data_IF_482750258522
#
_entry.id   IF_482750258522
#
_cell.length_a   1.000
_cell.length_b   1.000
_cell.length_c   1.000
_cell.angle_alpha   90.00
_cell.angle_beta   90.00
_cell.angle_gamma   90.00
#
_symmetry.space_group_name_H-M   'P 1'
#
loop_
_entity.id
_entity.type
_entity.pdbx_description
1 polymer ?
#
# COMPACT_ATOMS: atom_id res chain seq x y z
N UNK A 1 -21.17 21.62 19.41
CA UNK A 1 -21.36 22.06 18.14
C UNK A 1 -21.30 21.10 17.22
N UNK A 2 -22.60 20.23 17.14
CA UNK A 2 -22.76 19.26 16.14
C UNK A 2 -22.46 19.54 15.03
N UNK A 3 -21.55 19.15 14.42
CA UNK A 3 -20.95 18.75 13.08
C UNK A 3 -22.04 18.60 12.40
N UNK A 4 -22.88 19.30 11.72
CA UNK A 4 -23.80 19.13 10.38
C UNK A 4 -23.26 17.69 9.88
N UNK A 5 -24.07 16.82 9.70
CA UNK A 5 -24.21 15.62 8.84
C UNK A 5 -23.85 15.86 7.05
N UNK A 6 -23.07 16.33 6.75
CA UNK A 6 -22.71 16.64 5.38
C UNK A 6 -22.66 15.55 4.42
N UNK A 7 -23.13 15.37 3.60
CA UNK A 7 -22.97 14.33 2.09
C UNK A 7 -22.01 15.38 0.63
N UNK A 8 -21.11 15.22 0.98
CA UNK A 8 -20.08 16.48 0.20
C UNK A 8 -18.66 15.16 -0.42
N UNK A 9 -17.93 16.00 -1.20
CA UNK A 9 -16.77 15.59 -1.51
C UNK A 9 -15.64 15.07 -0.57
N UNK A 10 -15.63 14.23 -0.80
CA UNK A 10 -14.21 13.65 0.21
C UNK A 10 -13.60 12.29 -0.59
N UNK A 11 -12.19 12.85 0.10
CA UNK A 11 -11.46 11.39 -0.04
C UNK A 11 -11.50 10.14 0.42
N UNK A 12 -12.02 8.87 -0.57
CA UNK A 12 -12.49 7.74 0.33
C UNK A 12 -11.59 6.70 -0.33
N UNK A 13 -10.86 5.48 0.22
CA UNK A 13 -10.30 4.42 0.31
C UNK A 13 -11.10 3.49 0.20
N UNK A 14 -11.14 2.38 -0.02
CA UNK A 14 -11.48 1.22 0.43
C UNK A 14 -10.23 -0.18 -0.20
N UNK A 15 -10.63 -0.49 1.15
CA UNK A 15 -9.22 -1.29 1.19
C UNK A 15 -9.47 -3.17 1.40
N UNK A 16 -8.75 -4.19 1.19
CA UNK A 16 -9.11 -5.55 1.59
C UNK A 16 -7.98 -6.00 1.67
N UNK A 17 -8.45 -7.18 2.31
CA UNK A 17 -7.01 -8.11 2.30
C UNK A 17 -7.02 -9.29 1.22
N UNK A 18 -6.09 -9.24 0.60
CA UNK A 18 -5.88 -10.20 -0.43
C UNK A 18 -5.77 -11.84 -0.07
N UNK A 19 -6.49 -12.56 -0.81
CA UNK A 19 -7.27 -13.80 0.02
C UNK A 19 -7.65 -14.21 1.02
N UNK A 20 -8.17 -13.72 2.02
CA UNK A 20 -9.05 -13.82 3.10
C UNK A 20 -9.80 -14.88 2.71
N UNK A 21 -10.69 -15.22 2.03
CA UNK A 21 -11.82 -16.28 1.51
C UNK A 21 -10.43 -17.76 1.75
N UNK A 22 -9.37 -17.65 1.71
CA UNK A 22 -8.49 -19.12 1.66
C UNK A 22 -8.50 -19.01 3.12
N UNK A 23 -8.40 -18.06 3.89
CA UNK A 23 -7.75 -17.52 5.10
C UNK A 23 -8.95 -18.34 6.15
N UNK A 24 -10.30 -18.17 5.91
CA UNK A 24 -11.28 -18.53 6.21
C UNK A 24 -11.64 -20.21 5.87
N UNK A 25 -11.28 -20.71 4.82
CA UNK A 25 -11.06 -22.50 4.58
C UNK A 25 -9.71 -23.12 5.33
N UNK A 26 -8.91 -21.97 5.76
CA UNK A 26 -7.85 -22.86 6.55
C UNK A 26 -8.17 -22.87 7.89
N UNK A 27 -8.73 -22.20 8.46
CA UNK A 27 -9.71 -22.10 9.74
C UNK A 27 -10.98 -23.45 10.03
N UNK A 28 -11.42 -23.56 8.78
CA UNK A 28 -12.16 -24.57 8.87
C UNK A 28 -11.52 -26.06 8.25
N UNK A 29 -10.19 -26.27 8.23
CA UNK A 29 -9.03 -27.21 8.13
C UNK A 29 -8.13 -27.30 9.32
N UNK A 30 -8.59 -26.20 10.50
CA UNK A 30 -7.95 -26.19 11.50
C UNK A 30 -6.20 -25.88 11.17
N UNK A 31 -5.70 -25.55 9.89
CA UNK A 31 -4.53 -25.16 9.70
C UNK A 31 -3.84 -23.49 10.09
N UNK A 32 -5.51 -22.27 10.42
CA UNK A 32 -5.09 -21.26 11.29
C UNK A 32 -5.73 -21.66 12.38
N UNK A 33 -5.48 -20.87 13.31
CA UNK A 33 -6.34 -20.46 14.50
C UNK A 33 -7.11 -19.19 14.69
N UNK A 34 -8.14 -19.36 15.25
CA UNK A 34 -9.39 -18.37 15.88
C UNK A 34 -8.57 -17.18 16.31
N UNK A 35 -7.40 -17.15 17.34
CA UNK A 35 -6.52 -16.08 17.80
C UNK A 35 -6.16 -15.28 16.49
N UNK A 36 -5.38 -16.55 15.32
CA UNK A 36 -4.63 -15.23 14.33
C UNK A 36 -5.69 -14.63 13.29
N UNK A 37 -6.97 -15.21 13.26
CA UNK A 37 -7.69 -14.64 12.33
C UNK A 37 -8.17 -13.88 13.37
N UNK A 38 -8.45 -13.68 14.72
CA UNK A 38 -9.14 -12.05 15.11
C UNK A 38 -8.34 -11.30 15.28
N UNK A 39 -6.68 -11.54 15.50
CA UNK A 39 -6.05 -10.63 15.62
C UNK A 39 -5.23 -9.56 14.04
N UNK A 40 -5.56 -10.87 13.18
CA UNK A 40 -5.94 -10.19 11.78
C UNK A 40 -6.75 -9.13 11.61
N UNK A 41 -8.18 -9.52 12.00
CA UNK A 41 -9.00 -8.78 11.63
C UNK A 41 -9.40 -7.85 13.21
N UNK A 42 -8.51 -7.43 14.47
CA UNK A 42 -8.33 -6.78 14.80
C UNK A 42 -7.55 -5.35 14.71
N UNK A 43 -6.28 -6.20 13.65
CA UNK A 43 -5.63 -4.95 13.09
C UNK A 43 -6.47 -4.04 11.73
N UNK A 44 -6.75 -4.77 10.88
CA UNK A 44 -7.65 -4.31 10.45
C UNK A 44 -8.70 -3.00 10.88
N UNK A 45 -9.67 -2.97 11.46
CA UNK A 45 -10.26 -2.61 12.67
C UNK A 45 -9.69 -1.57 13.49
N UNK A 46 -8.78 -1.88 13.86
CA UNK A 46 -7.51 -1.05 14.62
C UNK A 46 -7.26 0.00 13.55
N UNK A 47 -7.99 1.28 13.15
CA UNK A 47 -7.73 2.77 12.45
C UNK A 47 -7.43 3.57 13.01
N UNK A 48 -7.97 3.28 15.03
CA UNK A 48 -7.41 3.86 16.19
C UNK A 48 -5.92 4.17 16.08
N UNK A 49 -5.04 6.12 16.09
CA UNK A 49 -3.51 5.40 15.76
C UNK A 49 -3.17 5.59 14.52
N UNK A 50 -3.88 5.16 13.19
CA UNK A 50 -3.47 5.80 11.72
C UNK A 50 -3.58 7.31 11.69
N UNK A 51 -4.58 7.96 12.33
CA UNK A 51 -4.58 9.52 12.91
C UNK A 51 -3.49 10.32 13.53
N UNK A 52 -2.86 10.82 13.60
CA UNK A 52 -2.21 11.03 14.46
C UNK A 52 -1.92 12.60 14.74
N UNK A 53 -2.60 13.37 13.89
CA UNK A 53 -1.93 14.96 13.51
C UNK A 53 -3.02 16.01 13.35
N UNK A 54 -4.39 15.75 12.99
CA UNK A 54 -4.70 16.74 11.99
C UNK A 54 -6.27 17.22 12.82
N UNK A 55 -6.93 17.21 13.29
CA UNK A 55 -8.33 16.67 14.14
C UNK A 55 -8.90 17.36 13.17
N UNK A 56 -8.54 18.34 12.34
CA UNK A 56 -9.47 19.32 11.11
C UNK A 56 -9.76 18.52 9.61
N UNK A 57 -9.02 17.06 9.76
CA UNK A 57 -9.49 16.25 8.42
C UNK A 57 -10.43 15.55 8.37
N UNK A 58 -11.55 15.79 9.80
CA UNK A 58 -12.66 15.03 9.76
C UNK A 58 -11.91 13.59 9.38
N UNK A 59 -11.24 12.38 9.55
CA UNK A 59 -10.83 11.28 9.64
C UNK A 59 -11.41 10.35 10.27
N UNK A 60 -12.34 9.55 9.03
CA UNK A 60 -13.61 8.60 9.49
C UNK A 60 -12.81 7.20 8.93
N UNK A 61 -13.73 6.17 9.76
CA UNK A 61 -13.23 4.55 9.28
C UNK A 61 -14.57 3.60 9.97
N UNK A 62 -14.69 2.93 8.86
CA UNK A 62 -15.86 1.91 8.97
C UNK A 62 -15.38 0.36 8.26
N UNK A 63 -15.00 -0.58 9.24
CA UNK A 63 -14.73 -1.98 8.85
C UNK A 63 -15.80 -3.02 9.13
N UNK A 64 -15.55 -3.39 7.87
CA UNK A 64 -16.58 -4.54 7.97
C UNK A 64 -15.88 -6.15 7.70
N UNK A 65 -15.60 -6.80 8.22
CA UNK A 65 -14.84 -7.80 7.71
C UNK A 65 -13.24 -7.64 7.71
N UNK A 66 -12.56 -8.21 6.51
CA UNK A 66 -11.33 -8.23 5.91
C UNK A 66 -11.48 -6.55 5.30
N UNK A 67 -12.54 -6.08 5.09
CA UNK A 67 -12.23 -4.87 4.48
C UNK A 67 -12.53 -3.32 5.57
N UNK A 68 -11.72 -2.57 4.74
CA UNK A 68 -12.24 -1.20 5.35
C UNK A 68 -12.33 0.27 4.68
N UNK A 69 -13.28 0.77 5.34
CA UNK A 69 -13.58 2.44 4.04
C UNK A 69 -12.53 3.67 5.04
N UNK A 70 -12.14 4.48 4.53
CA UNK A 70 -11.59 5.33 5.50
C UNK A 70 -11.36 6.16 4.30
N UNK A 71 -11.79 7.60 4.84
CA UNK A 71 -11.96 8.68 4.34
C UNK A 71 -11.71 10.53 4.99
N UNK A 72 -11.14 10.91 4.59
CA UNK A 72 -11.05 12.43 5.00
C UNK A 72 -11.51 13.48 4.15
N UNK A 73 -11.20 15.03 4.78
CA UNK A 73 -11.88 16.44 3.84
C UNK A 73 -10.82 16.29 2.37
N UNK A 74 -11.24 16.71 1.03
CA UNK A 74 -10.86 17.04 0.39
C UNK A 74 -9.95 18.44 0.72
N UNK A 75 -8.43 18.31 1.27
CA UNK A 75 -7.44 19.22 1.71
C UNK A 75 -6.52 18.19 1.37
N UNK A 76 -5.27 19.29 1.22
CA UNK A 76 -3.79 19.46 1.50
C UNK A 76 -3.80 18.00 2.72
N UNK A 77 -3.81 18.51 3.84
CA UNK A 77 -3.70 17.50 4.85
C UNK A 77 -4.78 16.38 5.35
N UNK A 78 -5.94 16.49 4.77
CA UNK A 78 -6.84 15.63 4.61
C UNK A 78 -6.00 14.09 3.49
N UNK A 79 -5.37 14.55 2.30
CA UNK A 79 -5.30 14.02 1.59
C UNK A 79 -3.63 13.13 2.18
N UNK A 80 -2.94 13.89 2.43
CA UNK A 80 -1.65 13.59 3.28
C UNK A 80 -2.19 12.29 4.62
N UNK A 81 -2.85 12.92 5.40
CA UNK A 81 -3.54 11.45 6.49
C UNK A 81 -4.26 10.50 5.84
N UNK A 82 -5.24 10.69 4.71
CA UNK A 82 -5.23 9.29 4.12
C UNK A 82 -4.16 8.25 3.56
N UNK A 83 -3.32 9.00 2.81
CA UNK A 83 -1.66 8.50 2.19
C UNK A 83 -0.86 7.92 3.62
N UNK A 84 -0.81 8.59 4.65
CA UNK A 84 -0.53 7.74 6.05
C UNK A 84 -1.04 6.94 6.38
N UNK A 85 -2.32 6.97 6.82
CA UNK A 85 -3.04 5.58 7.27
C UNK A 85 -3.14 4.85 6.24
N UNK A 86 -2.98 4.99 5.34
CA UNK A 86 -2.44 3.69 3.98
C UNK A 86 -1.59 2.73 4.06
N UNK A 87 -0.05 3.39 4.26
CA UNK A 87 0.84 3.16 4.28
C UNK A 87 0.79 2.33 5.83
N UNK A 88 0.71 3.02 6.92
CA UNK A 88 0.65 2.28 8.01
C UNK A 88 0.06 1.17 8.33
N UNK A 89 -1.75 1.10 7.46
CA UNK A 89 -2.01 -0.08 7.47
C UNK A 89 -1.24 -0.91 6.65
N UNK A 90 -0.98 -0.85 5.41
CA UNK A 90 -0.16 -1.62 4.21
C UNK A 90 1.06 -2.44 4.73
N UNK A 91 1.91 -1.51 6.02
CA UNK A 91 3.07 -2.38 7.01
C UNK A 91 2.80 -3.35 7.69
N UNK A 92 1.55 -2.34 8.89
CA UNK A 92 0.90 -3.95 9.94
C UNK A 92 0.77 -5.23 9.11
N UNK A 93 0.00 -4.99 8.23
CA UNK A 93 -0.60 -5.89 7.81
C UNK A 93 0.18 -6.88 7.13
N UNK A 94 1.52 -6.18 6.27
CA UNK A 94 2.39 -7.00 5.71
C UNK A 94 3.26 -7.80 6.75
N UNK A 95 3.44 -7.08 7.68
CA UNK A 95 4.44 -7.89 9.02
C UNK A 95 3.76 -8.51 9.51
N UNK A 96 2.54 -9.58 9.58
CA UNK A 96 1.67 -10.23 9.51
C UNK A 96 1.83 -11.58 8.43
N UNK A 97 1.98 -11.29 7.52
CA UNK A 97 2.11 -11.95 6.06
C UNK A 97 0.87 -12.05 5.38
N UNK A 98 0.56 -10.71 5.45
CA UNK A 98 -1.02 -10.37 4.78
C UNK A 98 -0.78 -9.12 3.94
N UNK A 99 -1.05 -9.31 2.45
CA UNK A 99 -0.93 -8.52 1.71
C UNK A 99 -2.51 -7.69 1.55
N UNK A 100 -2.80 -6.29 1.23
CA UNK A 100 -3.91 -5.41 0.82
C UNK A 100 -3.99 -4.80 -0.90
N UNK A 101 -4.96 -4.63 -1.01
CA UNK A 101 -5.64 -4.47 -2.67
C UNK A 101 -6.44 -2.91 -2.20
N UNK A 102 -6.81 -2.08 -3.03
CA UNK A 102 -8.13 -1.02 -2.68
C UNK A 102 -7.93 0.10 -3.64
N UNK A 103 -8.87 0.66 -3.85
CA UNK A 103 -8.69 1.99 -4.47
C UNK A 103 -9.23 3.13 -3.61
N UNK A 104 -8.13 4.15 -3.97
CA UNK A 104 -8.50 5.74 -3.23
C UNK A 104 -8.92 6.80 -4.18
N UNK A 105 -10.25 7.20 -4.29
CA UNK A 105 -10.88 8.15 -4.90
C UNK A 105 -11.17 9.25 -4.43
N UNK A 106 -11.26 10.28 -5.37
CA UNK A 106 -12.27 11.78 -4.71
C UNK A 106 -13.36 12.10 -4.97
N UNK A 107 -14.54 11.71 -4.48
CA UNK A 107 -15.64 12.02 -4.43
C UNK A 107 -16.90 12.60 -3.71
N UNK A 108 -18.30 12.48 -3.67
CA UNK A 108 -19.53 12.65 -3.01
C UNK A 108 -19.59 11.30 -2.23
N UNK A 109 -19.17 12.01 -0.56
CA UNK A 109 -19.42 10.29 0.13
C UNK A 109 -20.37 11.26 1.62
N UNK A 110 -21.13 10.49 2.00
CA UNK A 110 -21.70 10.66 3.64
C UNK A 110 -20.48 9.50 4.53
N UNK A 111 -19.92 9.86 5.40
CA UNK A 111 -19.43 8.92 6.50
C UNK A 111 -19.47 9.28 7.63
N UNK A 112 -20.20 8.56 9.03
CA UNK A 112 -20.13 9.28 10.26
C UNK A 112 -19.85 7.60 10.60
N UNK A 113 -20.14 7.71 12.47
CA UNK A 113 -19.23 7.10 13.26
C UNK A 113 -20.16 5.20 12.74
N UNK A 114 -21.26 5.48 12.00
CA UNK A 114 -22.20 4.11 12.16
C UNK A 114 -22.38 3.87 10.87
N UNK A 115 -22.53 4.72 9.39
CA UNK A 115 -22.65 4.59 7.97
C UNK A 115 -22.00 5.28 7.46
N UNK A 116 -21.52 4.23 6.22
CA UNK A 116 -20.81 5.09 5.01
C UNK A 116 -21.74 4.83 3.72
N UNK A 117 -21.79 5.77 2.66
CA UNK A 117 -22.42 5.65 1.45
C UNK A 117 -21.83 7.03 0.78
N UNK A 118 -22.10 6.73 -0.72
CA UNK A 118 -21.59 7.46 -1.81
C UNK A 118 -21.44 7.12 -2.98
N UNK A 119 -20.89 7.79 -3.59
CA UNK A 119 -20.67 7.38 -5.41
C UNK A 119 -18.64 7.26 -4.89
N UNK A 120 -18.23 7.79 -3.99
CA UNK A 120 -16.49 7.66 -4.15
C UNK A 120 -16.67 6.39 -3.42
N UNK A 121 -16.99 5.68 -2.34
CA UNK A 121 -17.56 4.72 -1.61
C UNK A 121 -17.55 3.22 -2.91
N UNK A 122 -18.50 3.50 -3.55
CA UNK A 122 -19.00 2.67 -4.80
C UNK A 122 -17.86 2.51 -5.86
N UNK A 123 -16.79 3.79 -6.35
CA UNK A 123 -15.81 3.57 -6.85
C UNK A 123 -14.52 3.08 -6.21
N UNK A 124 -14.34 3.44 -4.95
CA UNK A 124 -12.94 2.74 -4.69
C UNK A 124 -13.27 1.21 -4.09
N UNK A 125 -14.99 0.70 -3.80
CA UNK A 125 -14.70 -0.56 -4.22
C UNK A 125 -14.81 -0.95 -5.68
N UNK A 126 -15.43 -0.60 -6.55
CA UNK A 126 -15.21 -1.02 -8.12
C UNK A 126 -13.54 -1.05 -8.25
N UNK A 127 -13.03 -0.17 -7.57
CA UNK A 127 -11.37 -0.27 -8.30
C UNK A 127 -10.73 -1.27 -7.42
N UNK A 128 -10.92 -1.80 -5.97
CA UNK A 128 -10.51 -2.87 -5.30
C UNK A 128 -11.22 -4.24 -5.97
N UNK A 129 -12.39 -4.61 -6.18
CA UNK A 129 -12.47 -5.82 -6.67
C UNK A 129 -12.40 -5.58 -8.07
N UNK A 130 -12.88 -5.15 -9.64
CA UNK A 130 -12.67 -5.22 -10.69
C UNK A 130 -11.44 -4.71 -10.85
N UNK A 131 -10.61 -4.15 -10.78
CA UNK A 131 -9.64 -3.57 -11.27
C UNK A 131 -8.05 -3.81 -10.86
N UNK A 132 -8.26 -3.96 -9.19
CA UNK A 132 -7.29 -4.48 -8.99
C UNK A 132 -6.45 -5.48 -8.91
N UNK A 133 -5.71 -5.97 -10.29
CA UNK A 133 -4.95 -7.09 -9.74
C UNK A 133 -4.20 -7.25 -8.91
N UNK A 134 -3.11 -6.54 -8.46
CA UNK A 134 -2.27 -6.88 -7.69
C UNK A 134 -2.05 -5.86 -6.28
N UNK A 135 -1.54 -6.50 -5.09
CA UNK A 135 -1.28 -5.80 -4.31
C UNK A 135 -0.97 -4.21 -3.50
N UNK A 136 -2.14 -3.65 -4.13
CA UNK A 136 -1.68 -1.98 -4.40
C UNK A 136 -2.91 -1.48 -3.97
N UNK A 137 -2.84 -0.16 -3.91
CA UNK A 137 -4.07 0.73 -3.50
C UNK A 137 -3.70 1.61 -4.42
N UNK A 138 -4.65 1.44 -5.46
CA UNK A 138 -4.84 2.51 -6.82
C UNK A 138 -5.17 3.88 -6.42
N UNK A 139 -4.75 4.88 -6.81
CA UNK A 139 -5.18 5.86 -7.01
C UNK A 139 -5.96 6.58 -8.31
N UNK A 140 -7.43 6.99 -8.19
CA UNK A 140 -7.72 7.83 -9.47
C UNK A 140 -7.18 9.30 -10.03
N UNK A 141 -7.27 9.48 -11.34
CA UNK A 141 -7.07 10.89 -11.64
C UNK A 141 -6.89 11.82 -10.88
N UNK A 142 -8.44 11.85 -10.26
CA UNK A 142 -8.86 12.76 -9.38
C UNK A 142 -7.75 13.05 -8.26
N UNK A 143 -7.36 12.08 -7.50
CA UNK A 143 -6.39 12.14 -6.17
C UNK A 143 -5.09 12.76 -7.34
N UNK A 144 -4.65 11.86 -7.92
CA UNK A 144 -3.30 12.38 -8.49
C UNK A 144 -3.14 13.89 -8.98
N UNK A 145 -4.41 14.39 -9.29
CA UNK A 145 -4.33 16.10 -9.68
C UNK A 145 -4.29 16.55 -8.64
N UNK A 146 -4.92 16.39 -7.40
CA UNK A 146 -4.69 17.13 -6.36
C UNK A 146 -3.50 16.92 -5.42
N UNK A 147 -2.86 15.76 -5.49
CA UNK A 147 -1.55 15.70 -4.81
C UNK A 147 -0.90 16.00 -5.66
N UNK A 148 -0.39 16.27 -7.18
CA UNK A 148 0.49 16.96 -7.73
C UNK A 148 0.24 18.59 -7.35
N UNK A 149 -0.95 18.90 -7.64
CA UNK A 149 -0.92 20.53 -7.14
C UNK A 149 -0.35 20.58 -5.67
N UNK A 150 -0.95 19.69 -4.63
CA UNK A 150 -0.44 20.60 -3.44
C UNK A 150 1.25 19.94 -3.04
N UNK A 151 1.56 19.22 -3.72
CA UNK A 151 3.21 19.19 -3.94
C UNK A 151 3.36 20.31 -5.15
N UNK A 152 3.24 20.76 -5.80
CA UNK A 152 3.78 21.97 -6.41
C UNK A 152 3.72 23.75 -5.71
N UNK A 153 2.79 23.04 -4.61
CA UNK A 153 2.23 24.82 -3.63
C UNK A 153 2.97 24.01 -2.46
N UNK A 154 3.28 23.27 -1.73
CA UNK A 154 3.95 23.25 -0.80
C UNK A 154 6.20 23.44 -0.50
N UNK A 155 6.46 23.72 0.07
CA UNK A 155 7.65 24.07 0.19
C UNK A 155 8.54 22.90 1.30
N UNK A 156 7.70 22.48 2.25
CA UNK A 156 8.12 21.83 3.29
C UNK A 156 8.27 19.91 2.61
N UNK A 157 8.22 19.78 1.27
CA UNK A 157 8.77 18.49 0.52
C UNK A 157 7.70 17.49 1.70
N UNK A 158 6.33 17.70 2.33
CA UNK A 158 5.49 16.39 2.91
C UNK A 158 5.05 15.58 2.10
N UNK A 159 4.58 16.04 0.61
CA UNK A 159 4.03 15.36 -0.05
C UNK A 159 4.61 14.52 -1.32
N UNK A 160 5.89 14.35 -0.91
CA UNK A 160 7.15 13.62 -1.64
C UNK A 160 6.68 12.11 -2.12
N UNK A 161 7.09 11.77 -2.78
CA UNK A 161 7.25 9.89 -2.88
C UNK A 161 6.26 9.19 -2.41
N UNK A 162 4.65 10.07 -2.42
CA UNK A 162 3.67 9.22 -1.84
C UNK A 162 2.91 8.44 -3.03
N UNK A 163 2.93 8.65 -3.97
CA UNK A 163 1.89 8.41 -5.11
C UNK A 163 3.30 8.17 -6.44
N UNK A 164 3.31 7.01 -6.76
CA UNK A 164 4.06 6.05 -7.97
C UNK A 164 3.23 5.38 -8.89
N UNK A 165 3.58 5.76 -10.25
CA UNK A 165 3.31 5.23 -11.54
C UNK A 165 3.79 3.87 -11.46
N UNK A 166 2.31 2.47 -11.75
CA UNK A 166 3.29 1.23 -11.87
C UNK A 166 2.83 1.47 -13.45
N UNK A 167 3.80 0.07 -13.94
CA UNK A 167 4.75 -0.29 -15.20
C UNK A 167 3.08 -0.87 -16.12
N UNK A 168 1.91 -1.07 -15.18
CA UNK A 168 0.66 -1.42 -16.51
C UNK A 168 0.04 -0.42 -16.44
N UNK A 169 0.14 0.99 -15.74
CA UNK A 169 -0.47 2.25 -16.28
C UNK A 169 -1.03 3.37 -14.97
N UNK A 170 -1.68 3.16 -14.24
CA UNK A 170 -2.26 3.58 -13.03
C UNK A 170 -1.23 3.92 -12.01
N UNK A 171 -1.54 5.33 -11.54
CA UNK A 171 -1.25 5.73 -10.10
C UNK A 171 -1.65 4.54 -9.14
N UNK A 172 -1.03 4.83 -7.91
CA UNK A 172 -0.91 3.74 -6.67
C UNK A 172 -0.46 4.70 -5.64
N UNK A 173 -1.00 4.17 -4.67
CA UNK A 173 -0.01 4.82 -3.47
C UNK A 173 1.31 4.42 -2.42
N UNK A 174 2.12 4.65 -2.85
CA UNK A 174 3.67 4.22 -1.96
C UNK A 174 3.58 3.94 -1.08
N UNK A 175 3.03 2.86 -0.58
CA UNK A 175 3.12 2.18 1.05
C UNK A 175 3.96 1.71 1.55
N UNK A 176 5.10 1.82 0.43
CA UNK A 176 6.89 1.29 1.00
C UNK A 176 7.77 2.75 1.51
N UNK A 177 6.91 3.66 1.23
CA UNK A 177 8.02 5.24 1.30
C UNK A 177 8.67 5.26 2.41
N UNK A 178 8.11 5.22 3.54
CA UNK A 178 8.73 5.05 4.74
C UNK A 178 9.84 3.84 5.07
N UNK A 179 9.87 2.67 4.81
CA UNK A 179 10.93 1.90 4.80
C UNK A 179 11.91 2.48 3.88
N UNK A 180 11.66 2.90 2.20
CA UNK A 180 12.39 3.15 1.20
C UNK A 180 13.27 4.23 1.91
N UNK A 181 12.87 5.45 2.27
CA UNK A 181 13.25 6.25 3.09
C UNK A 181 14.61 6.09 4.19
N UNK A 182 14.24 4.89 5.29
CA UNK A 182 14.75 4.51 6.57
C UNK A 182 16.38 3.94 5.74
N UNK A 183 15.70 3.25 4.60
CA UNK A 183 16.97 2.28 3.79
C UNK A 183 18.01 3.20 3.33
N UNK A 184 17.08 3.94 2.76
CA UNK A 184 18.14 5.16 1.98
C UNK A 184 19.16 5.88 3.22
N UNK A 185 18.68 6.54 4.09
CA UNK A 185 19.39 6.90 4.74
C UNK A 185 20.11 6.29 5.32
N UNK A 186 20.01 5.18 5.75
CA UNK A 186 20.78 4.04 6.44
C UNK A 186 21.87 3.58 5.54
N UNK A 187 22.09 3.30 4.12
CA UNK A 187 23.11 3.49 3.38
C UNK A 187 24.25 4.22 3.03
N UNK A 188 23.30 5.29 2.92
CA UNK A 188 24.08 6.69 2.27
C UNK A 188 25.52 7.20 3.97
N UNK A 189 24.83 6.93 4.72
CA UNK A 189 25.18 7.02 5.88
C UNK A 189 26.97 6.58 6.77
N UNK A 190 26.80 5.04 6.07
CA UNK A 190 27.69 4.61 6.05
C UNK A 190 28.15 4.20 7.77
N UNK A 191 27.30 3.97 8.53
CA UNK A 191 27.37 3.97 9.96
C UNK A 191 27.15 3.35 11.16
N UNK A 192 28.09 2.94 12.07
CA UNK A 192 27.46 2.44 13.64
C UNK A 192 26.25 2.87 14.03
N UNK A 193 25.44 1.92 13.90
CA UNK A 193 23.62 2.34 13.61
C UNK A 193 23.72 2.28 15.38
N UNK A 194 22.95 3.14 16.25
CA UNK A 194 22.16 3.28 17.37
C UNK A 194 21.34 2.26 17.26
N UNK A 195 21.11 1.39 18.82
CA UNK A 195 20.34 0.43 18.92
C UNK A 195 18.81 0.61 18.64
N UNK A 196 18.30 1.79 18.57
CA UNK A 196 16.89 2.14 17.67
C UNK A 196 16.82 1.65 16.20
N UNK A 197 17.85 1.65 15.59
CA UNK A 197 18.32 2.04 14.18
C UNK A 197 18.41 0.94 13.72
N UNK A 198 19.26 -0.16 14.36
CA UNK A 198 19.33 -1.17 14.51
C UNK A 198 17.89 -2.12 14.16
N UNK A 199 17.36 -2.14 15.43
CA UNK A 199 15.87 -2.62 15.08
C UNK A 199 15.12 -2.30 14.36
N UNK A 200 15.26 -0.77 13.72
CA UNK A 200 14.65 -0.36 12.76
C UNK A 200 14.68 -1.32 11.13
N UNK A 201 16.72 -1.67 11.43
CA UNK A 201 16.70 -2.34 10.00
C UNK A 201 16.36 -4.12 10.05
N UNK A 202 16.43 -4.23 11.45
CA UNK A 202 15.90 -6.18 11.49
C UNK A 202 14.52 -5.85 11.09
N UNK A 203 13.53 -4.63 11.35
CA UNK A 203 12.09 -5.05 10.75
C UNK A 203 11.73 -4.85 9.22
N UNK A 204 12.77 -4.20 8.53
CA UNK A 204 13.35 -3.98 6.98
C UNK A 204 13.14 -5.43 6.67
N UNK A 205 14.57 -6.24 7.17
CA UNK A 205 14.92 -7.41 6.86
C UNK A 205 13.90 -8.62 7.12
N UNK A 206 12.91 -8.31 8.31
CA UNK A 206 11.77 -9.15 8.47
C UNK A 206 10.50 -9.14 7.34
N UNK A 207 10.09 -8.11 7.06
CA UNK A 207 9.34 -7.55 6.20
C UNK A 207 9.87 -8.01 4.63
N UNK A 208 11.10 -8.01 4.72
CA UNK A 208 11.47 -9.10 3.22
C UNK A 208 11.63 -10.55 3.23
N UNK A 209 11.73 -10.94 4.58
CA UNK A 209 11.82 -12.75 4.55
C UNK A 209 10.04 -12.72 4.67
N UNK A 210 9.42 -11.97 4.88
CA UNK A 210 7.48 -12.55 4.83
C UNK A 210 7.19 -12.30 3.19
N UNK A 211 8.08 -11.22 2.76
CA UNK A 211 7.65 -11.22 1.17
C UNK A 211 8.63 -12.88 0.32
N UNK A 212 9.61 -13.08 0.41
CA UNK A 212 9.96 -14.37 0.26
C UNK A 212 9.36 -15.72 0.78
N UNK A 213 9.05 -15.39 1.74
CA UNK A 213 8.17 -16.93 2.64
C UNK A 213 7.36 -16.89 1.80
N UNK A 214 5.78 -16.15 1.41
CA UNK A 214 5.44 -15.79 0.55
C UNK A 214 5.36 -16.30 -0.96
N UNK A 215 6.25 -15.63 -1.49
CA UNK A 215 6.47 -15.87 -2.67
C UNK A 215 7.02 -17.82 -2.94
N UNK A 216 7.87 -18.65 -1.70
CA UNK A 216 7.95 -19.59 -1.59
C UNK A 216 6.64 -20.35 -1.29
N UNK A 217 5.74 -20.07 -0.48
CA UNK A 217 4.37 -20.83 -0.07
C UNK A 217 3.42 -20.49 -1.39
N UNK A 218 3.54 -19.61 -2.41
CA UNK A 218 2.82 -19.64 -3.51
C UNK A 218 3.35 -19.95 -4.79
N UNK A 219 4.15 -21.19 -4.87
CA UNK A 219 4.93 -21.46 -5.33
C UNK A 219 3.60 -22.72 -6.30
N UNK A 220 2.89 -22.94 -5.86
CA UNK A 220 2.46 -24.34 -6.49
C UNK A 220 0.43 -23.49 -7.10
N UNK A 221 0.43 -21.88 -7.14
CA UNK A 221 -0.34 -21.52 -7.36
C UNK A 221 0.01 -20.26 -8.09
N UNK A 222 0.14 -20.12 -9.32
CA UNK A 222 0.41 -19.41 -10.44
C UNK A 222 0.01 -18.25 -10.00
N UNK A 223 -1.04 -18.30 -9.81
CA UNK A 223 -1.95 -16.90 -9.55
C UNK A 223 -1.98 -16.21 -8.63
N UNK A 224 -1.74 -16.36 -7.25
CA UNK A 224 -1.44 -15.71 -5.89
C UNK A 224 0.00 -15.73 -6.64
N UNK A 225 0.92 -15.89 -6.58
CA UNK A 225 2.48 -16.37 -6.68
C UNK A 225 2.47 -14.93 -8.10
N UNK A 226 1.63 -14.81 -9.21
CA UNK A 226 2.13 -13.15 -9.92
C UNK A 226 2.03 -11.78 -9.24
N UNK A 227 0.78 -12.03 -8.34
CA UNK A 227 0.25 -11.41 -7.15
C UNK A 227 1.84 -10.97 -6.13
N UNK A 228 2.06 -11.75 -5.33
CA UNK A 228 3.34 -11.64 -4.61
C UNK A 228 4.40 -11.30 -5.13
N UNK A 229 4.94 -12.02 -5.94
CA UNK A 229 5.91 -10.98 -7.51
C UNK A 229 5.83 -10.07 -7.65
N UNK A 230 4.59 -9.04 -7.98
CA UNK A 230 4.41 -7.92 -8.26
C UNK A 230 4.64 -7.21 -7.15
N UNK A 231 4.59 -7.30 -5.60
CA UNK A 231 5.04 -6.90 -4.36
C UNK A 231 6.24 -7.15 -4.17
N UNK A 232 6.86 -8.22 -4.74
CA UNK A 232 8.74 -8.42 -4.53
C UNK A 232 9.25 -7.30 -5.52
N UNK A 233 8.29 -7.00 -6.84
CA UNK A 233 9.22 -6.08 -7.86
C UNK A 233 9.29 -4.76 -7.29
N UNK A 234 7.99 -4.25 -6.68
CA UNK A 234 7.49 -2.95 -5.52
C UNK A 234 8.81 -2.99 -5.16
N UNK A 235 8.68 -3.80 -4.15
CA UNK A 235 9.98 -3.81 -3.34
C UNK A 235 11.30 -3.31 -3.42
N UNK A 236 11.73 -4.74 -4.70
CA UNK A 236 13.24 -4.60 -5.05
C UNK A 236 13.52 -3.13 -5.72
N UNK A 237 12.49 -2.14 -6.39
CA UNK A 237 12.38 -1.25 -7.00
C UNK A 237 11.80 -0.11 -5.96
N UNK A 238 12.12 0.06 -4.54
CA UNK A 238 11.65 0.98 -3.82
C UNK A 238 12.33 1.25 -2.80
N UNK A 239 12.98 -0.26 -2.12
CA UNK A 239 13.61 -0.54 -1.12
C UNK A 239 15.50 -0.59 -1.40
N UNK A 240 16.29 0.46 -1.14
CA UNK A 240 17.92 0.34 -2.40
C UNK A 240 18.01 -1.06 -1.06
N UNK A 241 19.16 -2.08 -2.11
CA UNK A 241 19.51 -2.88 -1.94
C UNK A 241 21.56 -2.12 -1.65
N UNK A 242 22.35 -2.98 -0.91
CA UNK A 242 23.47 -2.34 -0.57
C UNK A 242 24.02 -2.69 0.58
N UNK A 243 24.38 -3.34 1.07
CA UNK A 243 25.21 -3.26 2.60
C UNK A 243 24.90 -5.37 2.72
N UNK A 244 25.63 -5.49 4.02
CA UNK A 244 26.12 -6.76 4.19
C UNK A 244 24.92 -7.55 4.80
N UNK A 245 23.62 -6.49 4.70
CA UNK A 245 22.64 -7.52 5.37
C UNK A 245 21.48 -6.81 4.59
N UNK A 246 21.16 -6.26 2.81
CA UNK A 246 20.12 -5.94 2.21
C UNK A 246 20.06 -6.45 0.96
N UNK A 247 19.95 -7.86 0.77
CA UNK A 247 19.44 -8.34 -1.18
C UNK A 247 18.85 -7.97 -1.55
N UNK A 248 18.35 -8.09 -2.95
CA UNK A 248 17.38 -7.88 -3.63
C UNK A 248 16.49 -9.26 -3.84
N UNK A 249 15.47 -9.12 -3.61
CA UNK A 249 14.80 -10.14 -3.55
C UNK A 249 14.69 -10.71 -4.62
N UNK A 250 15.29 -12.37 -4.44
CA UNK A 250 15.34 -13.05 -5.93
C UNK A 250 13.99 -13.70 -6.12
N UNK A 251 14.02 -14.46 -7.12
CA UNK A 251 13.36 -15.75 -7.45
C UNK A 251 12.62 -15.80 -9.16
N UNK A 252 11.63 -16.35 -9.64
CA UNK A 252 11.58 -17.05 -10.67
C UNK A 252 10.44 -15.55 -10.94
N UNK A 253 11.15 -15.09 -12.46
CA UNK A 253 10.54 -13.79 -12.74
C UNK A 253 11.26 -12.35 -12.14
N UNK A 254 11.59 -12.56 -11.27
CA UNK A 254 12.10 -11.35 -10.28
C UNK A 254 13.61 -10.94 -11.08
N UNK A 255 14.77 -11.41 -11.45
CA UNK A 255 15.78 -11.90 -11.96
C UNK A 255 16.30 -11.17 -13.64
N UNK A 256 15.25 -11.20 -14.47
CA UNK A 256 15.38 -10.45 -15.60
C UNK A 256 14.97 -8.98 -15.96
N UNK A 257 16.21 -8.73 -15.39
CA UNK A 257 16.90 -7.66 -16.14
C UNK A 257 15.75 -7.03 -17.22
N UNK A 258 15.02 -6.47 -17.19
CA UNK A 258 14.11 -6.51 -18.78
C UNK A 258 14.98 -6.02 -19.79
N UNK A 259 15.79 -6.67 -20.56
CA UNK A 259 16.51 -6.69 -21.98
C UNK A 259 15.97 -5.17 -22.59
N UNK A 260 16.25 -3.92 -21.94
CA UNK A 260 16.57 -2.82 -23.04
C UNK A 260 17.66 -3.47 -24.48
N UNK A 261 16.47 -4.10 -25.19
CA UNK A 261 16.79 -4.58 -26.77
C UNK A 261 17.95 -3.05 -27.15
N UNK A 262 19.43 -2.89 -27.02
CA UNK A 262 20.23 -2.17 -27.39
C UNK A 262 19.35 -1.53 -28.64
N UNK A 263 19.30 -0.16 -28.40
CA UNK A 263 19.17 0.69 -29.32
C UNK A 263 20.75 0.62 -30.57
N UNK A 264 20.69 0.17 -31.23
CA UNK A 264 22.02 -0.32 -32.10
C UNK A 264 22.25 -1.51 -32.86
N UNK A 265 20.51 -1.58 -33.46
CA UNK A 265 20.54 -2.47 -34.99
C UNK A 265 20.26 -1.11 -35.74
N UNK A 266 20.59 -1.32 -36.69
CA UNK A 266 20.81 -0.44 -37.83
C UNK A 266 19.46 -1.00 -38.78
N UNK A 267 18.34 -0.55 -39.09
CA UNK A 267 16.96 -0.88 -40.01
C UNK A 267 17.63 -1.17 -41.47
N UNK A 268 17.81 -2.45 -41.74
CA UNK A 268 18.03 -2.52 -43.14
C UNK A 268 16.78 -2.91 -43.68
N UNK A 269 16.36 -1.95 -45.06
CA UNK A 269 15.36 -1.92 -45.70
C UNK A 269 15.49 -3.77 -46.66
N UNK A 270 14.85 -4.04 -46.33
CA UNK A 270 14.96 -5.22 -47.26
C UNK A 270 13.28 -5.49 -48.56
N UNK A 271 13.53 -5.64 -49.22
CA UNK A 271 12.93 -5.20 -50.56
C UNK A 271 11.87 -4.51 -51.10
#
# INVERSE_FOLDING_TARGET
>A
MSSELEYGERYCAFVDILGFRGLIGELGRGALSITELRDLLTTIHKTDGLSTQYWQTDFRTQSISDAVAISTNVTREGLTEILRALENLTLRLLNKGYFIRGGLVKGRLFHDENVVFGDALVDAYRLESEVALYPRIMATRAVWLDFEKYRAEGDDHSLDDWIKQSDDGPMFVHTLRATSQFAYRTKLENINLSPPERTSLDHITDLQNIILEKLDESIDNPRYFQKVQWFAEYWNRSVPYGGKDFTSIQGPGLNETKWLVGADQPFHPLP
#
